data_IF_354349863741
#
_entry.id   IF_354349863741
#
_cell.length_a   1.000
_cell.length_b   1.000
_cell.length_c   1.000
_cell.angle_alpha   90.00
_cell.angle_beta   90.00
_cell.angle_gamma   90.00
#
_symmetry.space_group_name_H-M   'P 1'
#
loop_
_entity.id
_entity.type
_entity.pdbx_description
1 polymer ?
#
# COMPACT_ATOMS: atom_id res chain seq x y z
N UNK A 1 -24.74 5.56 25.03
CA UNK A 1 -25.21 5.58 23.73
C UNK A 1 -24.37 6.69 23.19
N UNK A 2 -23.70 7.15 22.21
CA UNK A 2 -23.10 8.22 21.83
C UNK A 2 -23.27 8.23 19.95
N UNK A 3 -22.99 9.42 19.85
CA UNK A 3 -22.77 9.74 18.47
C UNK A 3 -21.74 10.57 17.71
N UNK A 4 -20.75 10.44 17.26
CA UNK A 4 -19.75 10.88 16.58
C UNK A 4 -19.20 11.18 15.43
N UNK A 5 -19.13 12.00 14.88
CA UNK A 5 -18.39 12.47 13.57
C UNK A 5 -17.32 13.47 13.57
N UNK A 6 -15.97 12.88 13.01
CA UNK A 6 -15.01 13.48 12.63
C UNK A 6 -15.19 14.54 11.09
N UNK A 7 -14.99 15.92 11.74
CA UNK A 7 -15.60 16.82 10.79
C UNK A 7 -13.66 17.09 10.14
N UNK A 8 -14.57 17.22 8.93
CA UNK A 8 -12.61 17.13 7.73
C UNK A 8 -12.47 15.89 7.62
N UNK A 9 -12.37 14.70 7.74
CA UNK A 9 -11.70 13.72 7.56
C UNK A 9 -12.40 12.79 6.51
N UNK A 10 -11.50 12.82 5.29
CA UNK A 10 -11.74 12.01 4.06
C UNK A 10 -10.79 11.67 3.46
N UNK A 11 -10.88 10.78 2.79
CA UNK A 11 -9.80 9.69 2.16
C UNK A 11 -9.62 10.13 0.22
N UNK A 12 -8.42 10.28 -0.38
CA UNK A 12 -8.53 10.52 -1.64
C UNK A 12 -7.76 9.14 -1.87
N UNK A 13 -8.43 8.35 -2.87
CA UNK A 13 -7.92 7.21 -3.81
C UNK A 13 -6.58 7.43 -4.50
N UNK A 14 -5.44 7.04 -4.62
CA UNK A 14 -4.61 6.79 -5.84
C UNK A 14 -4.25 5.71 -6.00
N UNK A 15 -3.46 5.18 -5.37
CA UNK A 15 -3.20 4.03 -5.02
C UNK A 15 -4.10 2.52 -4.83
N UNK A 16 -5.12 3.26 -4.10
CA UNK A 16 -5.79 1.91 -3.88
C UNK A 16 -5.23 1.38 -2.70
N UNK A 17 -4.04 1.46 -2.54
CA UNK A 17 -3.39 1.51 -1.40
C UNK A 17 -3.69 1.63 0.04
N UNK A 18 -3.13 0.62 1.32
CA UNK A 18 -3.43 0.93 2.22
C UNK A 18 -2.79 2.51 3.12
N UNK A 19 -1.79 3.25 1.95
CA UNK A 19 -1.51 4.30 2.43
C UNK A 19 -2.43 5.77 1.81
N UNK A 20 -3.06 5.22 0.81
CA UNK A 20 -4.57 5.70 1.09
C UNK A 20 -4.91 6.19 2.07
N UNK A 21 -5.36 5.14 2.94
CA UNK A 21 -6.56 5.25 4.39
C UNK A 21 -5.21 6.24 5.51
N UNK A 22 -4.30 5.41 5.51
CA UNK A 22 -2.97 5.99 6.54
C UNK A 22 -2.79 7.38 6.38
N UNK A 23 -3.00 7.84 5.22
CA UNK A 23 -2.04 9.73 4.91
C UNK A 23 -3.90 10.62 5.55
N UNK A 24 -4.81 9.85 5.01
CA UNK A 24 -6.05 10.54 5.50
C UNK A 24 -6.15 10.65 7.01
N UNK A 25 -5.95 9.50 7.67
CA UNK A 25 -5.82 9.35 9.24
C UNK A 25 -5.38 10.32 9.91
N UNK A 26 -3.85 10.23 9.20
CA UNK A 26 -2.53 10.47 10.09
C UNK A 26 -2.54 12.03 10.03
N UNK A 27 -2.93 12.51 8.98
CA UNK A 27 -3.02 13.67 8.47
C UNK A 27 -4.17 14.84 8.78
N UNK A 28 -5.21 14.17 9.35
CA UNK A 28 -6.41 14.62 10.27
C UNK A 28 -5.78 14.78 11.13
N UNK A 29 -5.11 13.43 12.05
CA UNK A 29 -4.56 14.04 13.16
C UNK A 29 -3.84 14.43 12.92
N UNK A 30 -3.39 15.50 12.63
CA UNK A 30 -2.06 16.41 13.03
C UNK A 30 -0.87 15.57 13.09
N UNK A 31 -0.79 14.28 12.68
CA UNK A 31 0.23 13.84 13.41
C UNK A 31 1.62 13.68 12.72
N UNK A 32 1.41 14.17 10.83
CA UNK A 32 1.86 13.84 9.67
C UNK A 32 1.70 15.02 9.07
N UNK A 33 3.41 15.91 8.26
CA UNK A 33 3.04 16.80 7.59
C UNK A 33 3.44 15.94 6.17
N UNK A 34 3.84 15.03 5.55
CA UNK A 34 4.09 14.06 4.54
C UNK A 34 3.26 14.12 3.67
N UNK A 35 3.78 14.74 2.20
CA UNK A 35 2.70 14.26 0.91
C UNK A 35 2.66 12.80 1.27
N UNK A 36 1.43 12.31 0.36
CA UNK A 36 1.10 10.65 0.24
C UNK A 36 2.31 10.11 -0.29
N UNK A 37 3.20 10.87 -1.30
CA UNK A 37 4.75 10.09 -1.84
C UNK A 37 5.38 9.70 -0.97
N UNK A 38 5.45 10.83 0.05
CA UNK A 38 6.94 10.84 1.26
C UNK A 38 6.41 9.79 1.97
N UNK A 39 4.98 9.59 2.75
CA UNK A 39 4.52 8.21 3.65
C UNK A 39 4.56 7.11 2.62
N UNK A 40 4.37 6.65 1.20
CA UNK A 40 4.42 5.72 0.48
C UNK A 40 5.77 5.18 0.77
N UNK A 41 6.72 5.71 0.89
CA UNK A 41 8.16 5.98 0.32
C UNK A 41 8.88 5.36 1.83
N UNK A 42 8.17 6.30 3.20
CA UNK A 42 9.18 5.92 4.28
C UNK A 42 7.86 4.55 5.02
N UNK A 43 6.99 4.16 4.90
CA UNK A 43 6.04 3.27 5.23
C UNK A 43 6.21 1.95 4.00
N UNK A 44 7.48 1.73 3.17
CA UNK A 44 7.96 0.63 2.07
C UNK A 44 6.34 0.37 1.41
N UNK A 45 5.28 0.96 1.65
CA UNK A 45 4.52 0.40 1.25
C UNK A 45 4.36 0.97 -0.58
N UNK A 46 5.12 1.83 -1.33
CA UNK A 46 4.94 2.08 -2.23
C UNK A 46 6.08 1.04 -3.19
N UNK A 47 7.22 0.51 -2.65
CA UNK A 47 8.06 -0.22 -2.49
C UNK A 47 7.66 -1.73 -2.92
N UNK A 48 6.69 -2.24 -1.86
CA UNK A 48 5.95 -3.24 -2.34
C UNK A 48 5.34 -3.39 -4.04
N UNK A 49 5.72 -5.15 -4.33
CA UNK A 49 5.64 -4.89 -5.82
C UNK A 49 4.93 -6.79 -5.81
N UNK A 50 3.84 -6.92 -5.88
CA UNK A 50 3.58 -8.78 -5.59
C UNK A 50 2.43 -8.40 -6.76
N UNK A 51 2.47 -9.58 -7.67
CA UNK A 51 1.86 -9.79 -8.89
C UNK A 51 1.09 -11.62 -8.71
N UNK A 52 -0.35 -11.42 -8.61
CA UNK A 52 -0.72 -12.84 -9.31
C UNK A 52 0.09 -13.15 -10.62
N UNK A 53 0.40 -14.44 -11.05
CA UNK A 53 0.89 -15.13 -12.23
C UNK A 53 -0.81 -14.69 -13.44
N UNK A 54 -1.28 -14.40 -12.79
CA UNK A 54 -2.85 -14.01 -13.47
C UNK A 54 -3.23 -12.80 -14.03
N UNK A 55 -2.54 -11.56 -13.30
CA UNK A 55 -3.07 -10.11 -12.80
C UNK A 55 -4.55 -9.93 -12.36
N UNK A 56 -4.57 -11.27 -11.08
CA UNK A 56 -5.83 -10.93 -10.83
C UNK A 56 -5.75 -9.23 -9.64
N UNK A 57 -6.97 -8.87 -9.52
CA UNK A 57 -7.35 -7.36 -9.13
C UNK A 57 -6.58 -7.18 -7.80
N UNK A 58 -6.54 -8.20 -7.14
CA UNK A 58 -6.10 -8.59 -5.35
C UNK A 58 -4.76 -8.31 -5.16
N UNK A 59 -3.84 -8.43 -6.53
CA UNK A 59 -2.48 -8.25 -6.38
C UNK A 59 -1.91 -7.02 -5.86
N UNK A 60 -2.22 -5.67 -5.38
CA UNK A 60 -1.49 -4.47 -4.86
C UNK A 60 -2.20 -4.96 -3.27
N UNK A 61 -2.97 -5.96 -2.87
CA UNK A 61 -3.26 -5.75 -1.60
C UNK A 61 -3.26 -7.18 -1.22
N UNK A 62 -2.64 -7.86 -1.76
CA UNK A 62 -1.71 -9.57 -1.57
C UNK A 62 -0.67 -9.32 -0.73
N UNK A 63 -0.95 -9.33 0.65
CA UNK A 63 0.28 -9.08 1.26
C UNK A 63 -0.51 -9.63 3.15
N UNK A 64 0.41 -9.61 3.96
CA UNK A 64 0.36 -10.00 5.57
C UNK A 64 -0.23 -8.51 6.22
N UNK A 65 -1.50 -8.32 5.85
CA UNK A 65 -1.84 -7.34 6.41
C UNK A 65 -1.91 -6.50 7.65
N UNK A 66 -1.82 -7.77 8.91
CA UNK A 66 -1.57 -7.22 10.25
C UNK A 66 0.04 -7.12 10.07
N UNK A 67 0.81 -7.63 9.76
CA UNK A 67 2.37 -7.71 10.03
C UNK A 67 2.60 -6.38 9.27
N UNK A 68 2.32 -6.22 8.00
CA UNK A 68 2.66 -5.17 7.10
C UNK A 68 2.67 -3.30 7.88
N UNK A 69 1.28 -3.56 7.88
CA UNK A 69 0.70 -2.32 7.78
C UNK A 69 1.00 -1.91 9.36
N UNK A 70 1.11 -2.92 10.19
CA UNK A 70 1.52 -2.55 11.94
C UNK A 70 3.17 -2.05 11.59
N UNK A 71 3.95 -2.30 10.63
CA UNK A 71 5.51 -2.15 10.36
C UNK A 71 5.09 -0.85 9.94
N UNK A 72 4.50 -0.30 8.76
CA UNK A 72 4.15 0.72 8.81
C UNK A 72 4.03 2.01 9.13
N UNK A 73 2.86 1.59 10.77
CA UNK A 73 2.92 2.82 11.94
C UNK A 73 4.25 2.82 12.33
N UNK A 74 4.98 1.81 12.86
CA UNK A 74 6.06 1.99 13.00
C UNK A 74 7.25 3.14 12.46
N UNK A 75 7.37 2.44 11.41
CA UNK A 75 8.12 3.33 10.49
C UNK A 75 7.93 4.86 10.56
N UNK A 76 6.78 5.53 11.11
CA UNK A 76 6.46 6.63 11.29
C UNK A 76 6.43 7.33 12.28
N UNK A 77 6.80 5.89 13.31
CA UNK A 77 6.87 6.69 14.89
C UNK A 77 5.21 6.59 15.23
N UNK A 78 4.02 5.74 14.89
CA UNK A 78 2.70 5.78 15.07
C UNK A 78 2.11 4.51 15.58
N UNK A 79 2.21 4.44 16.90
CA UNK A 79 1.66 3.10 17.58
C UNK A 79 -0.06 2.92 17.19
N UNK A 80 -0.01 1.71 16.62
CA UNK A 80 -1.19 1.29 16.50
C UNK A 80 -1.87 -0.29 16.88
N UNK A 81 -2.80 -0.52 17.26
CA UNK A 81 -3.72 -1.81 17.00
C UNK A 81 -4.06 -2.16 16.31
N UNK A 82 -4.35 -3.63 16.06
CA UNK A 82 -5.12 -3.89 14.62
C UNK A 82 -5.60 -5.22 14.52
N UNK A 83 -6.81 -6.07 14.13
CA UNK A 83 -7.00 -7.18 13.74
C UNK A 83 -7.32 -7.75 12.52
N UNK A 84 -7.54 -8.99 12.29
CA UNK A 84 -7.68 -9.33 11.01
C UNK A 84 -8.07 -10.83 11.06
N UNK A 85 -9.00 -11.24 9.74
CA UNK A 85 -9.06 -12.88 9.56
C UNK A 85 -10.32 -12.94 8.97
N UNK A 86 -11.02 -14.20 9.36
CA UNK A 86 -12.04 -14.82 8.28
C UNK A 86 -13.63 -14.20 8.93
N UNK A 87 -14.22 -13.89 7.95
CA UNK A 87 -15.93 -13.24 8.53
C UNK A 87 -16.41 -14.66 8.89
N UNK A 88 -16.37 -15.79 7.94
CA UNK A 88 -16.92 -17.14 8.36
C UNK A 88 -16.70 -17.57 9.62
N UNK A 89 -15.55 -17.69 10.24
CA UNK A 89 -15.32 -18.40 11.57
C UNK A 89 -16.75 -18.02 12.71
N UNK A 90 -16.79 -19.02 13.18
CA UNK A 90 -18.21 -18.87 14.39
C UNK A 90 -17.66 -17.81 15.42
N UNK A 91 -16.83 -17.62 15.60
CA UNK A 91 -15.82 -16.33 16.95
C UNK A 91 -16.08 -14.88 16.18
N UNK A 92 -15.88 -14.78 14.74
CA UNK A 92 -16.00 -13.64 13.75
C UNK A 92 -17.10 -12.57 14.91
N UNK A 93 -18.31 -12.89 14.87
CA UNK A 93 -19.12 -11.79 15.75
C UNK A 93 -18.76 -11.45 17.32
N UNK A 94 -17.37 -11.89 17.76
CA UNK A 94 -17.12 -11.35 19.36
C UNK A 94 -15.98 -10.56 18.43
N UNK A 95 -15.44 -11.02 17.35
CA UNK A 95 -14.58 -9.88 17.24
C UNK A 95 -14.97 -8.61 16.20
N UNK A 96 -16.26 -8.97 15.38
CA UNK A 96 -16.55 -7.40 15.14
C UNK A 96 -17.28 -6.48 16.51
N UNK A 97 -17.37 -7.31 17.25
CA UNK A 97 -18.11 -6.29 18.45
C UNK A 97 -16.72 -5.76 18.97
N UNK A 98 -15.72 -6.57 19.33
CA UNK A 98 -14.30 -5.90 19.78
C UNK A 98 -14.00 -4.70 18.65
N UNK A 99 -14.31 -4.94 17.77
CA UNK A 99 -13.01 -4.21 16.60
C UNK A 99 -13.88 -2.72 16.95
N UNK A 100 -15.64 -2.73 16.39
CA UNK A 100 -16.19 -1.56 16.68
C UNK A 100 -16.50 -0.72 17.99
N UNK A 101 -15.58 -1.99 19.02
CA UNK A 101 -16.00 -1.17 20.40
C UNK A 101 -14.59 -0.17 20.24
N UNK A 102 -12.80 -0.58 19.37
CA UNK A 102 -11.76 -0.11 19.42
C UNK A 102 -11.62 1.06 18.59
N UNK A 103 -12.90 0.99 17.40
CA UNK A 103 -12.90 1.87 16.32
C UNK A 103 -13.80 2.94 17.20
N UNK A 104 -14.56 3.03 18.02
CA UNK A 104 -15.08 3.93 18.38
C UNK A 104 -14.78 4.47 19.68
N UNK A 105 -13.93 4.31 20.16
CA UNK A 105 -12.47 4.41 21.02
C UNK A 105 -11.78 5.25 20.74
N UNK A 106 -11.13 4.91 19.82
CA UNK A 106 -9.87 5.66 18.71
C UNK A 106 -11.25 7.07 18.12
N UNK A 107 -12.07 7.37 17.33
CA UNK A 107 -12.96 8.49 17.10
C UNK A 107 -13.38 8.86 18.42
N UNK A 108 -13.44 8.34 19.89
CA UNK A 108 -13.58 9.42 20.99
C UNK A 108 -12.50 10.03 21.08
N UNK A 109 -11.13 9.37 20.61
CA UNK A 109 -10.00 10.51 20.80
C UNK A 109 -9.62 11.49 19.74
N UNK A 110 -10.32 11.22 19.01
CA UNK A 110 -10.32 11.98 17.93
C UNK A 110 -9.73 11.53 16.66
N UNK A 111 -9.43 10.67 16.48
CA UNK A 111 -8.65 9.77 15.56
C UNK A 111 -9.48 8.70 15.00
N UNK A 112 -9.16 8.76 13.47
CA UNK A 112 -9.70 7.39 12.54
C UNK A 112 -9.41 6.15 12.95
N UNK A 113 -10.43 5.33 12.05
CA UNK A 113 -9.50 4.21 11.70
C UNK A 113 -9.44 3.61 10.38
N UNK A 114 -8.56 2.99 10.04
CA UNK A 114 -8.77 2.20 9.08
C UNK A 114 -9.34 0.84 8.97
N UNK A 115 -10.38 0.97 7.94
CA UNK A 115 -11.00 -0.87 7.84
C UNK A 115 -11.20 -1.59 6.37
N UNK A 116 -11.24 -2.71 5.92
CA UNK A 116 -11.39 -3.11 4.51
C UNK A 116 -12.63 -3.32 4.33
N UNK A 117 -13.61 -2.68 3.55
CA UNK A 117 -14.55 -2.79 2.98
C UNK A 117 -14.32 -2.77 1.51
N UNK A 118 -13.89 -3.97 0.80
CA UNK A 118 -13.71 -4.26 -0.39
C UNK A 118 -12.38 -3.29 -1.31
N UNK A 119 -11.79 -3.33 -0.15
CA UNK A 119 -10.81 -2.30 -0.17
C UNK A 119 -9.98 -1.50 0.93
N UNK A 120 -9.05 -0.78 1.19
CA UNK A 120 -8.80 -0.01 2.22
C UNK A 120 -10.04 1.02 2.82
N UNK A 121 -10.26 1.57 3.45
CA UNK A 121 -11.16 2.44 3.24
C UNK A 121 -11.28 3.00 4.91
N UNK A 122 -11.73 4.59 5.02
CA UNK A 122 -11.16 5.26 6.44
C UNK A 122 -13.20 5.04 7.29
N UNK A 123 -12.84 5.48 8.70
CA UNK A 123 -13.99 5.25 9.46
C UNK A 123 -13.67 6.96 10.00
N UNK A 124 -14.80 7.45 9.94
CA UNK A 124 -14.18 8.93 10.34
C UNK A 124 -15.49 9.16 11.43
N UNK A 125 -16.68 8.43 11.73
CA UNK A 125 -17.72 8.33 12.77
C UNK A 125 -18.62 7.57 13.19
N UNK A 126 -19.38 7.64 13.91
CA UNK A 126 -20.04 6.23 14.51
C UNK A 126 -21.89 6.91 15.24
N UNK A 127 -22.89 6.22 14.76
CA UNK A 127 -24.13 6.59 15.84
C UNK A 127 -24.64 4.97 16.18
N UNK A 128 -24.54 5.22 17.97
CA UNK A 128 -25.60 4.09 18.71
C UNK A 128 -26.80 4.21 18.47
N UNK A 129 -27.69 5.07 18.33
CA UNK A 129 -29.03 4.83 17.71
C UNK A 129 -29.13 4.26 16.38
N UNK A 130 -28.19 4.52 15.37
CA UNK A 130 -28.44 3.49 14.27
C UNK A 130 -27.88 2.58 14.01
N UNK A 131 -27.29 2.39 15.19
CA UNK A 131 -26.00 0.83 15.03
C UNK A 131 -25.05 0.86 13.64
N UNK A 132 -24.83 2.20 13.28
CA UNK A 132 -23.76 2.58 12.22
C UNK A 132 -22.60 3.33 12.21
N UNK A 133 -21.50 2.90 11.48
CA UNK A 133 -20.18 2.89 11.31
C UNK A 133 -20.36 4.39 10.07
N UNK A 134 -19.77 5.49 10.52
CA UNK A 134 -19.98 6.16 8.63
C UNK A 134 -18.48 6.14 8.55
N UNK A 135 -18.21 5.73 7.25
CA UNK A 135 -17.04 5.56 6.37
C UNK A 135 -16.47 6.04 4.84
N UNK A 136 -15.32 6.46 4.81
CA UNK A 136 -15.26 7.09 3.17
C UNK A 136 -14.51 6.16 2.49
N UNK A 137 -14.54 5.73 1.56
CA UNK A 137 -13.61 4.69 0.36
C UNK A 137 -12.92 5.61 -0.76
N UNK A 138 -12.96 6.82 -0.81
CA UNK A 138 -12.25 7.57 -1.38
C UNK A 138 -12.77 7.87 -2.75
N UNK A 139 -14.07 7.25 -2.88
CA UNK A 139 -14.70 7.62 -4.38
C UNK A 139 -15.12 8.36 -4.65
N UNK A 140 -15.40 9.84 -3.42
CA UNK A 140 -16.05 11.07 -3.87
C UNK A 140 -17.73 10.62 -4.02
N UNK A 141 -18.28 9.91 -2.81
CA UNK A 141 -19.55 9.94 -2.77
C UNK A 141 -19.69 10.83 -1.09
N UNK A 142 -19.00 11.11 0.11
CA UNK A 142 -19.04 11.33 1.16
C UNK A 142 -18.85 10.33 2.00
N UNK A 143 -19.26 10.73 3.23
CA UNK A 143 -19.52 9.46 4.53
C UNK A 143 -20.32 8.59 3.96
N UNK A 144 -20.32 7.20 3.81
CA UNK A 144 -21.07 6.06 3.14
C UNK A 144 -21.46 5.86 5.08
N UNK A 145 -22.73 4.75 5.19
CA UNK A 145 -22.84 3.96 6.18
C UNK A 145 -22.74 2.78 5.98
N UNK A 146 -21.82 2.03 7.19
CA UNK A 146 -21.80 0.64 7.31
C UNK A 146 -22.59 0.27 8.85
N UNK A 147 -23.64 -0.53 9.07
CA UNK A 147 -24.00 -1.45 9.85
C UNK A 147 -23.18 -2.17 10.24
N UNK A 148 -23.19 -2.00 11.76
CA UNK A 148 -22.19 -3.04 12.74
C UNK A 148 -22.45 -3.93 12.49
N UNK A 149 -23.40 -4.74 12.33
CA UNK A 149 -23.65 -6.11 11.78
C UNK A 149 -23.23 -6.61 10.60
N UNK A 150 -23.29 -5.43 9.36
CA UNK A 150 -22.48 -5.96 8.28
C UNK A 150 -20.61 -5.41 8.34
N UNK A 151 -20.08 -4.92 9.36
CA UNK A 151 -19.02 -4.80 9.47
C UNK A 151 -17.85 -6.00 9.08
N UNK A 152 -17.00 -6.31 8.24
CA UNK A 152 -16.32 -7.10 7.94
C UNK A 152 -16.77 -8.32 6.87
N UNK A 153 -18.61 -7.90 6.74
CA UNK A 153 -19.02 -8.74 5.42
C UNK A 153 -18.80 -7.86 3.97
N UNK A 154 -17.90 -8.38 3.21
CA UNK A 154 -16.91 -7.96 1.85
C UNK A 154 -17.67 -9.19 1.28
N UNK A 155 -17.08 -8.71 0.07
CA UNK A 155 -16.74 -9.68 -1.54
C UNK A 155 -16.27 -10.96 -1.23
N UNK A 156 -15.01 -10.28 -0.88
CA UNK A 156 -13.86 -11.48 -0.27
C UNK A 156 -14.11 -11.84 1.81
N UNK A 157 -13.91 -13.12 1.73
CA UNK A 157 -14.03 -13.25 2.77
C UNK A 157 -13.38 -12.57 4.03
N UNK A 158 -12.56 -11.54 3.99
CA UNK A 158 -11.50 -11.19 4.54
C UNK A 158 -12.04 -9.88 5.29
N UNK A 159 -12.00 -9.79 6.68
CA UNK A 159 -12.14 -8.63 7.58
C UNK A 159 -10.60 -8.01 8.35
N UNK A 160 -10.59 -6.71 8.11
CA UNK A 160 -9.48 -5.94 8.87
C UNK A 160 -10.05 -4.42 9.66
N UNK A 161 -9.43 -4.51 10.79
CA UNK A 161 -9.33 -2.76 10.52
C UNK A 161 -7.58 -2.26 11.99
N UNK A 162 -7.18 -1.15 11.60
CA UNK A 162 -6.19 -0.45 12.15
C UNK A 162 -7.04 0.78 12.64
N UNK A 163 -6.52 1.19 14.17
CA UNK A 163 -6.64 2.11 15.31
C UNK A 163 -5.17 2.78 14.91
N UNK A 164 -4.97 4.18 15.19
CA UNK A 164 -3.45 4.87 15.76
C UNK A 164 -3.86 5.28 16.88
N UNK A 165 -2.98 5.18 17.80
CA UNK A 165 -3.19 5.45 19.80
C UNK A 165 -2.41 6.78 20.23
N UNK A 166 -0.73 6.58 19.25
CA UNK A 166 0.20 7.78 19.75
C UNK A 166 0.89 7.87 18.81
N UNK A 167 1.47 9.20 19.02
CA UNK A 167 3.01 9.51 18.50
C UNK A 167 4.24 9.05 19.37
N UNK A 168 5.40 9.33 18.62
CA UNK A 168 6.94 9.74 18.88
C UNK A 168 8.02 10.40 17.56
N UNK A 169 8.36 11.20 18.36
CA UNK A 169 9.48 11.63 17.57
C UNK A 169 10.71 10.74 16.82
N UNK A 170 10.95 10.38 15.52
CA UNK A 170 11.97 9.35 15.24
C UNK A 170 12.78 10.80 14.37
N UNK A 171 13.61 10.45 14.33
CA UNK A 171 14.77 10.79 13.44
C UNK A 171 14.94 10.75 12.08
N UNK A 172 14.34 11.81 10.90
CA UNK A 172 14.13 11.41 10.18
C UNK A 172 14.88 11.15 8.75
N UNK A 173 16.08 10.82 9.08
CA UNK A 173 17.33 10.63 8.15
C UNK A 173 17.45 8.95 8.59
N UNK A 174 16.97 8.55 9.56
CA UNK A 174 17.21 6.93 10.33
C UNK A 174 16.08 6.50 9.50
N UNK A 175 14.83 7.32 9.88
CA UNK A 175 13.75 6.90 8.73
C UNK A 175 14.08 6.37 6.97
N UNK A 176 14.43 7.20 6.72
CA UNK A 176 15.03 7.26 5.19
C UNK A 176 15.87 6.14 4.53
N UNK A 177 16.70 6.22 5.93
CA UNK A 177 17.62 5.20 5.47
C UNK A 177 16.89 3.77 5.73
N UNK A 178 16.34 3.50 7.09
CA UNK A 178 15.49 2.26 6.59
C UNK A 178 14.34 1.76 5.48
N UNK A 179 14.09 3.08 5.30
CA UNK A 179 13.38 3.20 4.11
C UNK A 179 14.14 2.29 2.38
N UNK A 180 15.12 3.05 2.46
CA UNK A 180 15.81 2.50 1.04
C UNK A 180 16.60 0.73 1.63
N UNK A 181 16.46 0.69 2.76
CA UNK A 181 17.22 -0.57 2.84
C UNK A 181 16.01 -1.60 2.78
N UNK A 182 15.05 -1.51 3.25
CA UNK A 182 13.85 -2.14 3.19
C UNK A 182 13.53 -2.02 1.73
N UNK A 183 13.43 -1.61 0.59
CA UNK A 183 13.68 -1.14 -0.66
C UNK A 183 13.80 -1.89 -1.04
N UNK A 184 15.71 -2.35 -1.04
CA UNK A 184 15.88 -3.54 -1.34
C UNK A 184 16.12 -4.65 -1.01
N UNK A 185 15.15 -4.57 0.23
CA UNK A 185 14.82 -5.75 0.93
C UNK A 185 13.81 -6.98 0.02
N UNK A 186 13.05 -5.77 -0.10
CA UNK A 186 11.29 -6.20 -0.90
C UNK A 186 11.67 -6.57 -2.51
N UNK A 187 12.55 -6.03 -3.10
CA UNK A 187 13.03 -6.37 -4.40
C UNK A 187 13.43 -7.53 -4.60
N UNK A 188 14.33 -8.07 -3.50
CA UNK A 188 15.04 -9.16 -3.77
C UNK A 188 14.65 -10.53 -3.07
N UNK A 189 14.08 -10.46 -2.28
CA UNK A 189 13.33 -10.97 -1.03
C UNK A 189 11.23 -11.31 -1.53
N UNK A 190 10.98 -12.36 -1.88
CA UNK A 190 9.23 -12.97 -1.92
C UNK A 190 8.57 -12.71 -0.52
N UNK A 191 7.50 -12.00 -0.69
CA UNK A 191 6.35 -12.68 0.80
C UNK A 191 6.37 -13.80 0.60
N UNK A 192 6.76 -14.50 1.80
CA UNK A 192 6.61 -15.37 2.43
C UNK A 192 4.78 -16.13 2.17
N UNK A 193 4.33 -15.38 2.97
CA UNK A 193 3.03 -15.70 3.28
C UNK A 193 2.28 -16.06 1.74
N UNK A 194 2.78 -15.43 0.56
CA UNK A 194 2.01 -15.79 -0.99
C UNK A 194 2.62 -16.78 -1.31
N UNK A 195 1.90 -17.66 -2.16
CA UNK A 195 2.42 -19.16 -2.50
C UNK A 195 3.29 -18.64 -3.86
N UNK A 196 4.63 -19.40 -4.30
CA UNK A 196 5.30 -18.35 -5.45
C UNK A 196 4.72 -18.90 -6.81
N UNK A 197 4.36 -20.24 -6.51
CA UNK A 197 3.13 -20.72 -7.62
C UNK A 197 2.71 -19.94 -8.33
N UNK A 198 1.63 -18.84 -7.22
CA UNK A 198 0.54 -18.33 -8.20
C UNK A 198 1.17 -16.78 -7.92
N UNK A 199 1.96 -16.75 -7.53
CA UNK A 199 2.43 -15.00 -7.40
C UNK A 199 3.90 -14.67 -7.53
N UNK A 200 4.36 -13.35 -7.81
CA UNK A 200 5.64 -13.27 -8.13
C UNK A 200 5.53 -11.88 -7.08
N UNK A 201 6.78 -11.45 -7.06
CA UNK A 201 7.37 -10.21 -5.95
C UNK A 201 8.68 -9.78 -6.60
N UNK A 202 8.69 -8.42 -6.45
CA UNK A 202 10.15 -7.59 -6.67
C UNK A 202 10.70 -8.02 -7.84
N UNK A 203 11.67 -8.05 -7.86
CA UNK A 203 12.04 -8.51 -9.90
C UNK A 203 11.18 -9.50 -10.71
N UNK A 204 11.03 -10.80 -9.95
CA UNK A 204 10.47 -11.59 -10.46
C UNK A 204 8.81 -11.06 -10.99
N UNK A 205 7.91 -9.92 -10.22
CA UNK A 205 6.75 -9.78 -10.52
C UNK A 205 7.01 -9.46 -11.78
N UNK A 206 7.98 -8.36 -12.93
CA UNK A 206 7.80 -7.94 -13.72
C UNK A 206 8.31 -9.19 -15.00
N UNK A 207 8.63 -10.32 -14.70
CA UNK A 207 8.74 -11.52 -15.59
C UNK A 207 7.02 -12.07 -15.55
N UNK A 208 6.64 -11.53 -14.62
CA UNK A 208 4.88 -12.50 -14.49
C UNK A 208 4.18 -11.95 -15.20
N UNK A 209 4.07 -10.26 -15.33
CA UNK A 209 3.69 -9.62 -15.86
C UNK A 209 3.62 -9.87 -17.57
N UNK A 210 5.08 -9.87 -17.72
CA UNK A 210 5.44 -9.78 -19.29
C UNK A 210 5.11 -11.73 -19.62
N UNK A 211 5.03 -12.59 -18.73
CA UNK A 211 4.81 -13.64 -18.91
C UNK A 211 3.05 -14.11 -19.80
N UNK A 212 2.31 -13.28 -18.59
CA UNK A 212 1.04 -12.88 -18.38
C UNK A 212 0.37 -12.49 -20.26
N UNK A 213 0.90 -11.45 -20.18
CA UNK A 213 0.83 -10.59 -21.21
C UNK A 213 0.92 -11.64 -22.63
N UNK A 214 2.07 -12.04 -22.80
CA UNK A 214 2.48 -12.83 -24.22
C UNK A 214 1.96 -14.17 -24.67
N UNK A 215 1.38 -14.93 -23.21
CA UNK A 215 0.64 -16.25 -22.99
C UNK A 215 -0.97 -15.52 -23.39
N UNK A 216 -1.90 -14.61 -22.99
CA UNK A 216 -2.98 -13.76 -23.05
C UNK A 216 -3.87 -14.42 -21.56
N UNK A 217 -3.11 -15.34 -20.86
CA UNK A 217 -3.71 -15.64 -19.88
C UNK A 217 -3.86 -14.76 -18.78
N UNK A 218 -4.73 -13.71 -18.76
CA UNK A 218 -5.22 -12.61 -17.79
C UNK A 218 -6.75 -12.15 -18.28
N UNK A 219 -7.20 -11.84 -17.36
CA UNK A 219 -8.53 -10.93 -17.55
C UNK A 219 -8.18 -9.74 -17.82
N UNK A 220 -8.51 -8.68 -18.47
CA UNK A 220 -7.91 -7.57 -19.15
C UNK A 220 -8.56 -6.12 -17.94
N UNK A 221 -9.67 -6.87 -17.37
CA UNK A 221 -10.14 -5.87 -16.56
C UNK A 221 -9.44 -5.70 -15.06
N UNK A 222 -9.69 -6.85 -14.67
CA UNK A 222 -8.07 -7.09 -13.79
C UNK A 222 -7.21 -6.73 -13.73
N UNK A 223 -6.52 -7.04 -14.67
CA UNK A 223 -4.82 -6.91 -14.81
C UNK A 223 -4.71 -5.24 -15.49
N UNK A 224 -6.08 -4.15 -16.08
CA UNK A 224 -6.23 -2.83 -15.99
C UNK A 224 -5.87 -2.07 -14.35
N UNK A 225 -6.72 -2.42 -13.31
CA UNK A 225 -7.00 -2.15 -12.05
C UNK A 225 -5.77 -2.57 -11.74
N UNK A 226 -4.72 -3.55 -11.78
CA UNK A 226 -3.32 -4.09 -10.96
C UNK A 226 -2.78 -2.91 -11.84
N UNK A 227 -2.31 -2.24 -12.98
CA UNK A 227 -1.84 -1.07 -12.98
C UNK A 227 -2.00 0.14 -12.90
N UNK A 228 -3.06 -0.11 -12.69
CA UNK A 228 -3.58 1.31 -11.95
C UNK A 228 -2.76 1.81 -10.91
N UNK A 229 -2.88 0.72 -9.72
CA UNK A 229 -2.40 0.84 -8.72
C UNK A 229 -0.92 1.13 -8.70
N UNK A 230 -0.78 0.09 -9.85
CA UNK A 230 1.20 0.07 -9.37
C UNK A 230 1.83 1.93 -10.34
N UNK A 231 1.25 1.82 -11.59
CA UNK A 231 0.90 3.11 -12.00
C UNK A 231 1.34 4.18 -10.56
N UNK A 232 0.56 4.44 -9.82
CA UNK A 232 0.12 5.66 -8.72
C UNK A 232 1.38 5.40 -7.81
N UNK A 233 1.77 4.11 -7.73
CA UNK A 233 2.77 3.56 -6.44
C UNK A 233 4.10 4.38 -7.01
N UNK A 234 4.52 3.81 -8.20
CA UNK A 234 5.84 3.78 -8.91
C UNK A 234 5.75 5.33 -9.20
N UNK A 235 4.41 6.53 -9.05
CA UNK A 235 5.23 7.58 -9.06
C UNK A 235 5.39 7.83 -7.86
N UNK A 236 4.89 7.65 -7.03
CA UNK A 236 5.00 8.09 -5.22
C UNK A 236 6.15 7.39 -5.23
N UNK A 237 6.55 6.82 -5.15
CA UNK A 237 7.83 6.32 -5.26
C UNK A 237 9.65 7.65 -5.69
N UNK A 238 8.83 7.60 -7.01
CA UNK A 238 9.77 8.79 -7.98
C UNK A 238 9.84 10.01 -7.29
N UNK A 239 8.41 10.53 -6.75
CA UNK A 239 8.34 11.65 -6.16
C UNK A 239 8.89 11.76 -4.62
N UNK A 240 9.41 10.68 -3.51
CA UNK A 240 9.97 10.01 -2.98
C UNK A 240 11.33 9.87 -3.04
N UNK A 241 11.93 9.82 -4.18
CA UNK A 241 13.27 8.91 -4.68
C UNK A 241 13.72 11.01 -5.24
N UNK A 242 13.09 11.53 -5.97
CA UNK A 242 13.83 12.89 -6.03
C UNK A 242 13.70 13.65 -4.80
N UNK A 243 13.05 13.77 -4.02
CA UNK A 243 13.05 14.00 -2.69
C UNK A 243 14.45 13.62 -2.02
N UNK A 244 14.77 12.40 -1.75
CA UNK A 244 15.66 11.73 -0.98
C UNK A 244 17.32 11.93 -1.81
N UNK A 245 16.78 12.57 -3.20
CA UNK A 245 18.62 13.07 -3.85
C UNK A 245 18.47 14.50 -3.86
N UNK A 246 17.58 15.23 -3.61
CA UNK A 246 18.31 16.50 -2.89
C UNK A 246 18.90 16.70 -1.52
N UNK A 247 18.39 15.30 -0.66
CA UNK A 247 18.99 15.87 0.35
C UNK A 247 20.61 14.62 0.05
N UNK A 248 20.45 13.76 -0.72
CA UNK A 248 21.78 12.96 -1.05
C UNK A 248 21.95 12.83 -2.09
N UNK A 249 23.11 13.34 -3.12
CA UNK A 249 23.03 13.10 -4.24
C UNK A 249 23.48 12.44 -4.99
N UNK A 250 24.18 11.88 -3.99
CA UNK A 250 24.68 10.07 -4.35
C UNK A 250 23.11 9.41 -5.12
N UNK A 251 21.91 9.87 -4.46
CA UNK A 251 21.05 8.99 -4.94
C UNK A 251 20.25 9.50 -5.93
N UNK A 252 20.99 10.55 -6.74
CA UNK A 252 20.44 11.11 -8.09
C UNK A 252 20.36 9.96 -9.49
N UNK A 253 20.93 9.10 -9.19
CA UNK A 253 21.04 8.01 -10.57
C UNK A 253 19.79 7.20 -9.98
N UNK A 254 19.46 6.98 -8.75
CA UNK A 254 18.16 5.68 -8.24
C UNK A 254 17.33 6.55 -8.53
N UNK A 255 16.91 8.02 -8.13
CA UNK A 255 15.76 8.84 -8.25
C UNK A 255 15.38 8.95 -10.15
N UNK A 256 16.51 9.10 -10.87
CA UNK A 256 16.33 9.05 -12.37
C UNK A 256 15.73 7.61 -12.97
N UNK A 257 16.25 6.62 -12.36
CA UNK A 257 15.82 5.42 -12.67
C UNK A 257 14.59 5.34 -12.33
N UNK A 258 13.96 5.49 -10.59
CA UNK A 258 12.95 5.16 -10.14
C UNK A 258 11.46 6.32 -11.07
N UNK A 259 12.13 7.62 -11.84
CA UNK A 259 11.10 8.45 -12.64
C UNK A 259 10.55 7.29 -13.96
N UNK A 260 12.01 6.74 -14.69
CA UNK A 260 11.83 5.86 -16.35
C UNK A 260 11.03 4.67 -15.62
N UNK A 261 10.78 4.56 -14.91
CA UNK A 261 9.45 3.72 -14.13
C UNK A 261 8.53 3.93 -14.02
N UNK A 262 8.18 5.37 -13.05
CA UNK A 262 7.11 5.71 -13.22
C UNK A 262 6.67 5.87 -14.60
N UNK A 263 7.30 6.58 -15.74
CA UNK A 263 7.42 7.13 -17.31
C UNK A 263 6.74 5.89 -17.65
N UNK A 264 7.22 4.53 -17.59
CA UNK A 264 6.90 3.39 -18.65
C UNK A 264 5.42 2.81 -17.76
N UNK A 265 4.93 3.24 -16.84
CA UNK A 265 3.85 2.95 -15.90
C UNK A 265 2.76 3.57 -16.33
N UNK A 266 3.25 5.25 -16.58
CA UNK A 266 2.50 5.80 -17.19
C UNK A 266 2.14 5.76 -18.97
N UNK A 267 2.95 5.69 -19.53
CA UNK A 267 2.74 5.09 -20.94
C UNK A 267 2.25 3.94 -20.81
N UNK A 268 2.09 2.79 -20.06
CA UNK A 268 1.17 1.84 -19.73
C UNK A 268 -0.38 2.01 -19.51
N UNK A 269 -0.52 2.83 -18.81
CA UNK A 269 -1.78 3.51 -18.71
C UNK A 269 -2.27 4.23 -20.03
N UNK A 270 -1.68 5.14 -20.67
CA UNK A 270 -2.01 5.70 -21.96
C UNK A 270 -2.27 4.32 -23.20
N UNK A 271 -1.37 3.93 -22.98
CA UNK A 271 -1.99 2.14 -23.71
C UNK A 271 -3.27 1.49 -23.83
N UNK A 272 -3.89 1.69 -22.63
CA UNK A 272 -5.37 1.19 -22.29
C UNK A 272 -6.31 2.10 -22.19
N UNK A 273 -5.58 3.66 -22.46
CA UNK A 273 -7.38 4.39 -22.50
C UNK A 273 -8.39 3.99 -23.72
N UNK A 274 -9.10 3.87 -22.99
CA UNK A 274 -10.60 3.88 -23.66
C UNK A 274 -11.26 2.81 -24.37
N UNK A 275 -10.57 1.59 -23.90
CA UNK A 275 -11.03 0.47 -24.31
C UNK A 275 -9.75 -1.08 -23.73
N UNK A 276 -10.42 -1.77 -22.74
CA UNK A 276 -9.75 -2.40 -22.20
C UNK A 276 -9.51 -3.54 -23.15
N UNK A 277 -9.93 -4.17 -23.97
CA UNK A 277 -9.61 -4.90 -25.25
C UNK A 277 -8.55 -3.99 -25.88
N UNK A 278 -8.16 -3.70 -26.04
CA UNK A 278 -6.96 -2.66 -26.80
C UNK A 278 -5.36 -3.41 -25.93
N UNK A 279 -6.32 -3.91 -24.68
CA UNK A 279 -4.24 -4.59 -24.04
C UNK A 279 -3.89 -5.76 -25.12
N UNK A 280 -4.80 -6.46 -25.28
CA UNK A 280 -4.83 -7.49 -26.47
C UNK A 280 -4.18 -7.51 -28.03
N UNK A 281 -4.12 -6.02 -27.86
CA UNK A 281 -3.95 -5.54 -29.27
C UNK A 281 -2.87 -4.82 -28.96
N UNK A 282 -1.75 -4.93 -28.20
CA UNK A 282 -1.09 -4.30 -27.65
C UNK A 282 -0.12 -4.81 -27.28
N UNK A 283 -0.05 -6.12 -26.54
CA UNK A 283 0.59 -7.04 -25.66
C UNK A 283 2.44 -6.94 -25.77
N UNK A 284 2.88 -6.78 -27.21
CA UNK A 284 4.04 -6.50 -27.06
C UNK A 284 4.92 -5.59 -27.04
N UNK A 285 4.01 -4.38 -27.14
CA UNK A 285 4.21 -2.68 -26.76
C UNK A 285 4.63 -2.83 -25.78
N UNK A 286 3.64 -3.51 -24.16
CA UNK A 286 2.81 -3.41 -23.19
C UNK A 286 4.87 -4.12 -22.51
N UNK A 287 4.56 -5.30 -23.11
CA UNK A 287 5.96 -6.48 -22.40
C UNK A 287 7.57 -5.36 -22.84
N UNK A 288 7.50 -4.45 -23.64
CA UNK A 288 8.85 -3.64 -24.04
C UNK A 288 8.65 -2.61 -23.00
N UNK A 289 7.29 -2.22 -22.86
CA UNK A 289 7.31 -1.43 -21.21
C UNK A 289 7.79 -1.63 -20.32
N UNK A 290 7.35 -2.84 -19.74
CA UNK A 290 7.90 -3.80 -18.53
C UNK A 290 9.07 -4.12 -18.69
N UNK A 291 9.90 -4.39 -19.96
CA UNK A 291 11.24 -4.92 -19.58
C UNK A 291 12.33 -3.35 -19.39
N UNK A 292 11.60 -2.13 -19.27
CA UNK A 292 12.47 -1.23 -19.54
C UNK A 292 12.12 -0.64 -18.39
N UNK A 293 10.79 -0.96 -17.68
CA UNK A 293 10.82 -0.51 -16.07
C UNK A 293 11.56 -1.87 -15.01
N UNK A 294 11.60 -2.80 -15.60
CA UNK A 294 11.94 -3.63 -15.07
C UNK A 294 14.19 -3.16 -14.91
N UNK A 295 14.23 -2.92 -16.00
CA UNK A 295 15.90 -2.60 -16.31
C UNK A 295 16.13 -1.22 -15.66
N UNK A 296 15.30 0.14 -15.52
CA UNK A 296 15.05 0.90 -14.55
C UNK A 296 15.57 0.50 -13.17
N UNK A 297 14.19 0.09 -12.86
CA UNK A 297 13.97 -0.16 -10.94
C UNK A 297 15.32 -0.77 -10.67
N UNK A 298 15.92 -2.30 -11.47
CA UNK A 298 16.99 -2.73 -11.24
C UNK A 298 18.28 -2.18 -10.98
N UNK A 299 18.49 -1.18 -11.79
CA UNK A 299 19.39 -0.35 -11.64
C UNK A 299 19.51 0.97 -10.73
N UNK A 300 18.41 1.26 -10.40
CA UNK A 300 17.90 2.55 -9.28
C UNK A 300 18.66 1.24 -7.95
N UNK A 301 17.77 -0.20 -7.54
CA UNK A 301 18.11 -0.53 -6.61
C UNK A 301 19.61 -0.94 -6.38
N UNK A 302 20.04 -1.19 -7.37
CA UNK A 302 21.77 -1.06 -7.34
C UNK A 302 22.36 -0.19 -6.95
N UNK A 303 21.90 1.36 -7.19
CA UNK A 303 22.57 2.34 -6.41
C UNK A 303 21.94 2.71 -5.26
N UNK A 304 20.62 2.47 -4.90
CA UNK A 304 20.77 1.94 -3.28
C UNK A 304 21.39 1.77 -2.74
N UNK A 305 21.43 0.01 -3.04
CA UNK A 305 22.47 -0.95 -2.50
C UNK A 305 23.92 -0.73 -1.76
N UNK A 306 24.18 0.87 -3.46
CA UNK A 306 25.48 0.55 -3.54
C UNK A 306 25.82 2.15 -2.51
N UNK A 307 24.75 3.06 -2.21
CA UNK A 307 24.98 3.69 -1.66
C UNK A 307 25.05 3.22 0.24
N UNK A 308 24.31 1.74 0.30
CA UNK A 308 23.47 1.63 2.14
C UNK A 308 25.19 0.38 1.78
N UNK A 309 26.08 -0.27 1.33
CA UNK A 309 27.11 -0.90 1.17
C UNK A 309 28.45 -0.44 2.70
N UNK A 310 28.06 0.47 3.54
CA UNK A 310 29.20 0.40 4.38
C UNK A 310 27.55 0.09 5.69
N UNK A 311 26.48 0.15 5.69
CA UNK A 311 25.44 -0.41 6.51
C UNK A 311 24.59 -2.09 6.83
N UNK A 312 24.74 -2.00 5.63
CA UNK A 312 24.30 -3.42 5.11
C UNK A 312 24.75 -4.55 5.69
N UNK A 313 26.47 -4.49 5.81
CA UNK A 313 27.43 -5.09 6.10
C UNK A 313 27.63 -5.54 7.49
N UNK A 314 27.14 -4.24 8.28
CA UNK A 314 27.57 -4.50 9.76
C UNK A 314 26.25 -5.16 10.25
N UNK A 315 24.88 -5.24 9.87
CA UNK A 315 24.16 -5.97 10.17
C UNK A 315 23.92 -7.39 10.71
N UNK A 316 24.98 -7.94 9.49
CA UNK A 316 25.12 -9.37 10.28
C UNK A 316 25.69 -10.40 11.42
N UNK A 317 26.22 -8.76 12.23
CA UNK A 317 26.88 -9.25 13.59
C UNK A 317 25.11 -8.63 14.73
N UNK A 318 24.12 -7.92 14.47
CA UNK A 318 23.43 -7.66 15.30
C UNK A 318 22.23 -8.30 15.27
N UNK A 319 22.07 -9.33 16.39
CA UNK A 319 20.79 -10.54 16.32
C UNK A 319 19.60 -9.58 16.79
N UNK A 320 19.11 -8.87 16.89
CA UNK A 320 18.12 -7.93 17.29
C UNK A 320 16.95 -7.43 16.35
N UNK A 321 17.35 -8.17 14.68
CA UNK A 321 16.92 -7.65 14.01
C UNK A 321 16.25 -8.71 12.39
N UNK A 322 16.92 -9.90 13.44
CA UNK A 322 16.23 -10.89 12.51
C UNK A 322 14.67 -11.40 12.68
#
# INVERSE_FOLDING_TARGET
>A
MGKKILKNLGMTIESRSYVDAMHAVLTHAGWTTYSKAVLSGVTVTGFRFAVHRRLTAESPTAYNWMAENFLAADFVGVTASSSAGFSFHPTFPLYRDAAIGQIKASLDRGVGAVIWKDGFAIVAGYDDEEGTLYYDDGGGLGLQRLPYDEFGQNESPYWYYQVFEGTVELDPLEIYKESLMQAAYKWETPDRVLPEADYACGFAAYDAIKQALSDGVYDPVQAAGVFESYAAAKRDVSEYMEMLSRLWPQLEPAADGYRRVADAFQKVMGAMDGDHNRMKRKEQSLVLLFDEAQQAEHGAIGQIKTFMQERIRNRFDHIGLR
#
